data_IF_480393016452
#
_entry.id   IF_480393016452
#
_cell.length_a   1.000
_cell.length_b   1.000
_cell.length_c   1.000
_cell.angle_alpha   90.00
_cell.angle_beta   90.00
_cell.angle_gamma   90.00
#
_symmetry.space_group_name_H-M   'P 1'
#
loop_
_entity.id
_entity.type
_entity.pdbx_description
1 polymer ?
#
# COMPACT_ATOMS: atom_id res chain seq x y z
N UNK A 1 6.46 19.33 7.94
CA UNK A 1 5.71 18.82 7.08
C UNK A 1 4.85 19.65 7.38
N UNK A 2 3.67 20.06 5.75
CA UNK A 2 2.33 20.39 6.31
C UNK A 2 1.26 19.30 6.86
N UNK A 3 1.52 18.11 5.99
CA UNK A 3 0.21 17.26 6.02
C UNK A 3 1.29 15.76 5.98
N UNK A 4 0.65 14.81 6.05
CA UNK A 4 1.18 13.80 5.76
C UNK A 4 -0.35 12.72 5.52
N UNK A 5 -0.32 11.92 4.47
CA UNK A 5 -1.58 10.68 4.12
C UNK A 5 -0.66 9.64 3.57
N UNK A 6 -1.57 8.66 4.73
CA UNK A 6 -1.36 7.35 4.21
C UNK A 6 -2.51 6.61 3.13
N UNK A 7 -3.14 6.15 2.32
CA UNK A 7 -3.93 5.43 1.64
C UNK A 7 -3.90 3.68 1.05
N UNK A 8 -4.32 3.10 1.03
CA UNK A 8 -4.68 1.81 0.93
C UNK A 8 -5.28 2.13 -1.19
N UNK A 9 -4.42 1.37 -1.79
CA UNK A 9 -5.14 0.88 -3.05
C UNK A 9 -5.08 0.01 -3.13
N UNK A 10 -5.83 -0.94 -4.20
CA UNK A 10 -5.47 -1.78 -5.03
C UNK A 10 -6.36 -1.23 -6.25
N UNK A 11 -5.56 -2.19 -7.57
CA UNK A 11 -5.32 -1.85 -8.37
C UNK A 11 -5.28 -3.22 -9.14
N UNK A 12 -6.23 -2.78 -10.28
CA UNK A 12 -6.83 -4.30 -11.63
C UNK A 12 -5.59 -4.36 -12.85
N UNK A 13 -4.93 -4.35 -12.93
CA UNK A 13 -4.19 -4.85 -14.42
C UNK A 13 -4.77 -5.93 -15.32
N UNK A 14 -5.69 -5.14 -16.59
CA UNK A 14 -5.91 -6.35 -17.41
C UNK A 14 -5.18 -6.00 -18.88
N UNK A 15 -4.52 -7.08 -19.37
CA UNK A 15 -4.09 -7.01 -20.83
C UNK A 15 -4.79 -7.74 -21.65
N UNK A 16 -5.20 -7.02 -22.84
CA UNK A 16 -5.96 -7.94 -23.53
C UNK A 16 -5.74 -7.70 -24.92
N UNK A 17 -6.04 -8.29 -26.01
CA UNK A 17 -5.64 -7.80 -27.63
C UNK A 17 -7.02 -7.57 -28.45
N UNK A 18 -6.75 -6.52 -28.95
CA UNK A 18 -7.70 -5.39 -29.74
C UNK A 18 -7.15 -5.40 -31.33
N UNK A 19 -7.75 -6.28 -32.00
CA UNK A 19 -7.14 -6.73 -33.26
C UNK A 19 -5.67 -7.42 -33.16
N UNK A 20 -4.69 -6.29 -33.69
CA UNK A 20 -3.50 -6.42 -34.09
C UNK A 20 -2.93 -6.02 -32.52
N UNK A 21 -3.60 -5.23 -31.78
CA UNK A 21 -2.88 -4.46 -30.90
C UNK A 21 -2.75 -4.85 -29.50
N UNK A 22 -1.95 -4.77 -28.48
CA UNK A 22 -2.03 -5.04 -26.97
C UNK A 22 -2.45 -4.20 -26.39
N UNK A 23 -3.59 -3.95 -25.86
CA UNK A 23 -3.96 -3.03 -25.10
C UNK A 23 -3.47 -3.45 -23.31
N UNK A 24 -3.27 -2.50 -22.28
CA UNK A 24 -3.20 -2.39 -21.08
C UNK A 24 -4.58 -1.34 -20.45
N UNK A 25 -5.06 -2.05 -19.27
CA UNK A 25 -5.85 -1.02 -18.78
C UNK A 25 -5.38 -1.06 -17.07
N UNK A 26 -5.72 -0.70 -16.55
CA UNK A 26 -5.79 -0.27 -14.95
C UNK A 26 -6.68 0.08 -14.42
N UNK A 27 -7.29 -0.23 -13.64
CA UNK A 27 -8.59 0.10 -13.22
C UNK A 27 -8.24 0.19 -11.60
N UNK A 28 -8.45 1.09 -10.40
CA UNK A 28 -8.94 1.51 -9.54
C UNK A 28 -9.82 0.69 -8.75
N UNK A 29 -9.83 -0.13 -8.31
CA UNK A 29 -10.80 -1.18 -7.49
C UNK A 29 -11.31 -0.93 -6.11
N UNK A 30 -10.20 -0.47 -5.44
CA UNK A 30 -10.65 0.09 -3.80
C UNK A 30 -9.58 0.93 -3.29
N UNK A 31 -9.68 2.34 -2.94
CA UNK A 31 -9.27 3.22 -2.39
C UNK A 31 -9.43 3.59 -0.78
N UNK A 32 -8.93 3.26 -0.01
CA UNK A 32 -9.11 3.68 1.28
C UNK A 32 -8.25 5.27 2.13
N UNK A 33 -8.32 5.80 2.97
CA UNK A 33 -7.40 6.43 3.38
C UNK A 33 -7.05 6.13 4.78
N UNK A 34 -6.08 5.64 5.11
CA UNK A 34 -6.00 5.17 6.50
C UNK A 34 -5.41 6.34 7.56
N UNK A 35 -5.06 7.17 7.23
CA UNK A 35 -4.26 8.18 7.98
C UNK A 35 -3.94 9.89 7.29
N UNK A 36 -5.07 10.75 7.73
CA UNK A 36 -4.46 11.95 7.53
C UNK A 36 -3.96 12.99 8.27
N UNK A 37 -2.57 13.23 8.81
CA UNK A 37 -2.08 13.72 9.66
C UNK A 37 -1.74 15.55 9.32
N UNK A 38 -2.50 16.18 9.88
CA UNK A 38 -1.76 17.59 9.99
C UNK A 38 -0.09 18.21 10.68
N UNK A 39 0.00 18.86 10.52
CA UNK A 39 1.50 20.07 10.58
C UNK A 39 2.13 18.94 11.71
N UNK A 40 2.89 18.03 11.37
CA UNK A 40 4.03 17.30 11.62
C UNK A 40 5.28 17.72 11.77
N UNK A 41 6.12 17.91 12.99
CA UNK A 41 7.19 18.30 12.91
C UNK A 41 8.41 16.60 12.53
N UNK A 42 9.16 16.80 11.72
CA UNK A 42 9.71 15.61 11.10
C UNK A 42 11.66 15.91 11.35
N UNK A 43 12.07 15.15 12.75
CA UNK A 43 13.97 15.55 12.81
C UNK A 43 14.21 15.06 11.80
N UNK A 44 15.38 15.45 10.72
CA UNK A 44 16.13 15.06 9.80
C UNK A 44 16.95 13.64 10.49
N UNK A 45 16.89 13.62 11.42
CA UNK A 45 17.95 12.83 12.40
C UNK A 45 17.67 11.53 12.82
N UNK A 46 15.87 11.59 12.93
CA UNK A 46 15.31 10.82 13.88
C UNK A 46 14.13 9.83 12.71
N UNK A 47 13.75 8.28 12.74
CA UNK A 47 13.23 7.83 11.82
C UNK A 47 11.99 8.11 12.44
N UNK A 48 10.67 8.83 11.15
CA UNK A 48 9.83 8.90 11.85
C UNK A 48 8.88 7.70 11.71
N UNK A 49 7.91 7.43 12.90
CA UNK A 49 6.89 6.44 12.56
C UNK A 49 5.84 6.38 13.03
N UNK A 50 4.68 5.55 11.68
CA UNK A 50 3.38 5.77 12.11
C UNK A 50 2.84 4.27 12.36
N UNK A 51 1.85 3.81 13.02
CA UNK A 51 1.04 2.92 13.26
C UNK A 51 0.07 2.94 12.45
N UNK A 52 -0.58 1.95 11.66
CA UNK A 52 -2.28 1.90 11.34
C UNK A 52 -2.10 0.68 10.86
N UNK A 53 -3.82 0.46 10.98
CA UNK A 53 -4.42 -0.55 10.57
C UNK A 53 -4.81 -0.70 9.03
N UNK A 54 -4.96 -1.89 8.63
CA UNK A 54 -4.91 -2.14 7.37
C UNK A 54 -6.82 -2.93 6.84
N UNK A 55 -7.78 -1.81 6.89
CA UNK A 55 -8.68 -2.41 6.75
C UNK A 55 -9.27 -3.42 5.20
N UNK A 56 -8.50 -4.57 5.32
CA UNK A 56 -8.54 -5.16 3.68
C UNK A 56 -10.00 -5.88 4.01
N UNK A 57 -11.03 -5.67 3.14
CA UNK A 57 -12.18 -6.60 3.31
C UNK A 57 -12.43 -7.59 2.69
N UNK A 58 -12.98 -8.63 3.58
CA UNK A 58 -12.62 -9.66 3.29
C UNK A 58 -13.56 -10.65 2.20
N UNK A 59 -14.09 -9.87 1.31
CA UNK A 59 -14.62 -10.02 -0.44
C UNK A 59 -13.75 -9.25 -0.94
N UNK A 60 -12.59 -8.98 -0.90
CA UNK A 60 -11.13 -8.17 -1.51
C UNK A 60 -10.64 -9.15 -2.13
N UNK A 61 -10.31 -9.13 -3.61
CA UNK A 61 -9.67 -10.03 -3.82
C UNK A 61 -7.93 -9.92 -3.77
N UNK A 62 -7.42 -11.03 -3.51
CA UNK A 62 -5.72 -11.23 -3.17
C UNK A 62 -4.66 -10.59 -4.42
N UNK A 63 -3.99 -10.17 -4.25
CA UNK A 63 -2.85 -10.50 -4.53
C UNK A 63 -2.62 -11.43 -5.75
N UNK A 64 -2.50 -11.29 -7.03
CA UNK A 64 -2.51 -12.59 -8.07
C UNK A 64 -1.88 -12.16 -9.37
N UNK A 65 -0.69 -12.42 -10.10
CA UNK A 65 0.02 -12.33 -11.13
C UNK A 65 -0.51 -13.56 -11.89
N UNK A 66 -0.88 -13.20 -13.35
CA UNK A 66 -1.15 -14.04 -14.63
C UNK A 66 -0.56 -13.27 -15.56
N UNK A 67 -0.91 -14.21 -16.76
CA UNK A 67 -0.33 -13.91 -18.33
C UNK A 67 -1.09 -12.05 -18.80
N UNK A 68 -2.27 -12.51 -18.48
CA UNK A 68 -3.09 -11.24 -18.77
C UNK A 68 -4.05 -10.38 -17.66
N UNK A 69 -3.68 -11.07 -16.64
CA UNK A 69 -4.39 -10.23 -14.99
C UNK A 69 -3.79 -9.95 -14.48
N UNK A 70 -3.57 -8.97 -13.17
CA UNK A 70 -2.82 -9.06 -11.86
C UNK A 70 -3.75 -8.16 -11.46
N UNK A 71 -3.98 -8.17 -10.04
CA UNK A 71 -4.61 -7.49 -9.12
C UNK A 71 -3.44 -7.01 -7.96
N UNK A 72 -3.04 -6.10 -7.72
CA UNK A 72 -2.04 -5.28 -7.51
C UNK A 72 -2.60 -4.57 -5.65
N UNK A 73 -2.02 -4.96 -4.65
CA UNK A 73 -2.26 -3.79 -3.51
C UNK A 73 -1.03 -2.72 -3.37
N UNK A 74 -0.87 -1.81 -2.95
CA UNK A 74 -0.11 -0.55 -3.17
C UNK A 74 -0.79 0.06 -1.27
N UNK A 75 0.40 0.62 -0.75
CA UNK A 75 0.08 1.67 0.44
C UNK A 75 0.62 3.01 -0.24
N UNK A 76 -0.06 3.93 -0.56
CA UNK A 76 0.42 5.24 -0.94
C UNK A 76 0.96 6.21 0.05
N UNK A 77 2.01 6.92 0.23
CA UNK A 77 2.15 8.00 1.00
C UNK A 77 2.17 9.08 0.37
N UNK A 78 1.54 10.04 0.63
CA UNK A 78 1.60 11.62 0.20
C UNK A 78 2.51 12.60 1.78
N UNK A 79 2.51 12.92 1.19
CA UNK A 79 3.60 13.89 2.19
C UNK A 79 3.97 15.44 1.30
N UNK A 80 3.55 16.41 2.37
CA UNK A 80 3.22 18.16 1.77
C UNK A 80 4.56 18.35 2.38
N UNK A 81 5.86 18.59 2.20
CA UNK A 81 6.54 19.33 3.26
C UNK A 81 6.08 20.99 3.07
N UNK A 82 6.99 21.41 4.43
CA UNK A 82 6.66 22.94 4.28
C UNK A 82 7.45 23.90 3.40
N UNK A 83 8.49 23.45 2.86
CA UNK A 83 9.48 24.58 1.43
C UNK A 83 9.27 23.90 0.82
N UNK A 84 8.81 22.02 0.32
CA UNK A 84 9.54 21.63 -1.07
C UNK A 84 8.06 21.25 -1.50
N UNK A 85 7.57 20.56 -3.12
CA UNK A 85 6.93 20.33 -3.62
C UNK A 85 6.14 19.21 -3.13
N UNK A 86 4.94 18.67 -2.87
CA UNK A 86 4.65 17.69 -2.77
C UNK A 86 5.01 16.68 -3.10
N UNK A 87 5.13 15.35 -2.53
CA UNK A 87 5.84 14.03 -3.27
C UNK A 87 4.97 12.67 -2.89
N UNK A 88 4.56 11.91 -3.35
CA UNK A 88 4.02 10.84 -3.17
C UNK A 88 5.15 9.45 -3.66
N UNK A 89 4.58 8.40 -2.76
CA UNK A 89 5.53 7.16 -2.81
C UNK A 89 4.62 6.33 -2.63
N UNK A 90 4.59 5.01 -3.25
CA UNK A 90 3.98 4.29 -3.87
C UNK A 90 4.61 2.46 -3.21
N UNK A 91 4.39 1.90 -2.07
CA UNK A 91 5.03 0.27 -1.81
C UNK A 91 3.89 -0.78 -2.30
N UNK A 92 4.38 -1.12 -2.53
CA UNK A 92 3.57 -2.58 -3.12
C UNK A 92 3.39 -3.78 -1.95
N UNK A 93 2.04 -4.02 -1.46
CA UNK A 93 2.11 -4.66 -0.43
C UNK A 93 1.40 -6.04 -1.01
N UNK A 94 1.73 -7.20 -0.75
CA UNK A 94 1.34 -8.39 -0.87
C UNK A 94 -0.10 -8.79 -0.04
N UNK A 95 -1.16 -9.25 -0.39
CA UNK A 95 -2.87 -9.67 -0.05
C UNK A 95 -2.77 -11.06 -0.14
N UNK A 96 -2.56 -12.27 0.63
CA UNK A 96 -2.56 -13.44 0.67
C UNK A 96 -3.93 -14.31 0.63
N UNK A 97 -4.17 -14.95 -0.40
CA UNK A 97 -5.63 -15.92 0.21
C UNK A 97 -6.13 -16.45 1.49
N UNK A 98 -6.77 -16.43 2.15
CA UNK A 98 -7.12 -17.20 3.61
C UNK A 98 -7.58 -16.70 4.51
N UNK A 99 -8.20 -17.16 5.70
CA UNK A 99 -8.30 -16.65 6.30
C UNK A 99 -7.71 -15.42 6.89
N UNK A 100 -7.67 -14.55 6.59
CA UNK A 100 -6.70 -13.20 7.80
C UNK A 100 -5.93 -13.50 7.94
N UNK A 101 -4.57 -13.64 7.16
CA UNK A 101 -3.26 -13.39 7.19
C UNK A 101 -2.87 -12.23 6.45
N UNK A 102 -2.86 -10.97 6.85
CA UNK A 102 -1.84 -9.78 6.47
C UNK A 102 -0.76 -9.99 6.91
N UNK A 103 0.56 -10.52 5.50
CA UNK A 103 1.89 -9.95 6.21
C UNK A 103 1.78 -8.29 5.27
N UNK A 104 2.19 -7.17 5.49
CA UNK A 104 2.28 -6.16 4.67
C UNK A 104 4.04 -6.06 5.61
N UNK A 105 4.78 -5.94 4.50
CA UNK A 105 6.12 -5.77 4.91
C UNK A 105 6.25 -4.29 3.72
N UNK A 106 6.42 -3.10 4.22
CA UNK A 106 6.61 -2.28 4.33
C UNK A 106 8.07 -1.50 4.36
N UNK A 107 9.16 -2.40 3.25
CA UNK A 107 10.49 -2.09 3.51
C UNK A 107 10.99 -0.91 3.04
N UNK A 108 11.53 0.62 3.63
CA UNK A 108 12.35 1.22 3.47
C UNK A 108 13.62 0.74 2.50
N UNK A 109 14.10 0.45 1.42
CA UNK A 109 15.61 -0.08 0.78
C UNK A 109 16.18 -0.45 1.91
N UNK A 110 15.76 -1.58 2.25
CA UNK A 110 16.94 -2.83 2.45
C UNK A 110 15.81 -4.02 2.64
N UNK A 111 16.33 -5.40 2.51
CA UNK A 111 16.29 -6.33 2.45
C UNK A 111 16.06 -6.79 4.31
N UNK A 112 14.53 -7.24 4.71
CA UNK A 112 14.34 -7.43 5.87
C UNK A 112 13.27 -8.52 6.30
N UNK A 113 13.80 -9.42 6.78
CA UNK A 113 12.80 -11.08 7.05
C UNK A 113 11.95 -10.56 7.79
N UNK A 114 10.39 -11.74 6.81
CA UNK A 114 9.27 -11.88 7.56
C UNK A 114 9.22 -12.16 8.45
N UNK A 115 8.05 -12.00 9.44
CA UNK A 115 7.97 -12.50 11.17
C UNK A 115 6.58 -12.91 11.02
N UNK A 116 6.04 -14.10 10.96
CA UNK A 116 5.13 -14.77 11.33
C UNK A 116 4.42 -14.47 12.81
N UNK A 117 3.35 -13.90 12.23
CA UNK A 117 2.42 -13.38 13.35
C UNK A 117 0.81 -14.08 13.56
N UNK A 118 0.13 -14.00 15.04
CA UNK A 118 -1.02 -14.70 14.89
C UNK A 118 -1.88 -14.41 14.68
N UNK A 119 -3.19 -15.13 14.32
CA UNK A 119 -4.23 -15.07 13.72
C UNK A 119 -5.28 -14.11 15.06
N UNK A 120 -5.81 -13.09 14.39
CA UNK A 120 -6.81 -12.91 14.42
C UNK A 120 -7.33 -11.15 13.46
N UNK A 121 -8.94 -11.61 12.99
CA UNK A 121 -9.50 -10.71 12.54
C UNK A 121 -8.81 -9.34 11.58
N UNK A 122 -9.39 -9.70 10.48
CA UNK A 122 -8.68 -8.47 9.08
C UNK A 122 -8.81 -7.30 9.66
N UNK A 123 -6.94 -6.77 10.76
CA UNK A 123 -6.75 -6.32 11.16
C UNK A 123 -4.81 -6.04 10.83
N UNK A 124 -4.28 -5.60 10.06
CA UNK A 124 -2.91 -6.11 10.13
C UNK A 124 -2.41 -4.39 10.14
N UNK A 125 -1.78 -4.24 11.64
CA UNK A 125 -0.93 -3.14 11.94
C UNK A 125 0.52 -3.15 10.63
N UNK A 126 0.65 -1.65 10.61
CA UNK A 126 1.54 -1.44 9.54
C UNK A 126 2.51 -0.51 10.02
N UNK A 127 3.81 -0.51 10.38
CA UNK A 127 4.79 0.67 10.92
C UNK A 127 5.05 1.12 9.84
N UNK A 128 4.94 2.70 9.31
CA UNK A 128 5.89 2.98 8.32
C UNK A 128 6.87 3.69 8.80
N UNK A 129 7.98 3.52 8.24
CA UNK A 129 9.46 4.26 8.89
C UNK A 129 9.46 4.84 7.29
N UNK A 130 10.03 6.25 7.97
CA UNK A 130 10.24 6.90 6.68
C UNK A 130 11.97 7.72 7.01
#
# INVERSE_FOLDING_TARGET
>A
VKSIELWLLCEEEVTYRQGTDIRHELCKVFEQQLLAQGPVEIEPSKPFRVTCTLPIPAAAMHSFQSEHNSVHWKLLVRCAPAHWPEFERRHPIVVFPGEATLRAVVTPAQTGQATRGQRKSAAASIEVVA
#
